data_IF_171783202893
#
_entry.id   IF_171783202893
#
_cell.length_a   1.000
_cell.length_b   1.000
_cell.length_c   1.000
_cell.angle_alpha   90.00
_cell.angle_beta   90.00
_cell.angle_gamma   90.00
#
_symmetry.space_group_name_H-M   'P 1'
#
loop_
_entity.id
_entity.type
_entity.pdbx_description
1 polymer ?
#
# COMPACT_ATOMS: atom_id res chain seq x y z
N UNK A 1 -5.66 -19.09 11.50
CA UNK A 1 -7.26 -18.42 11.61
C UNK A 1 -8.00 -18.19 10.70
N UNK A 2 -9.27 -18.50 10.66
CA UNK A 2 -10.01 -18.32 9.83
C UNK A 2 -10.71 -16.50 9.57
N UNK A 3 -10.30 -15.50 8.56
CA UNK A 3 -10.63 -14.10 8.85
C UNK A 3 -11.82 -14.06 9.82
N UNK A 4 -12.83 -14.98 9.60
CA UNK A 4 -14.19 -15.20 10.20
C UNK A 4 -14.15 -15.37 11.20
N UNK A 5 -13.34 -15.54 12.25
CA UNK A 5 -12.74 -15.71 13.50
C UNK A 5 -13.01 -14.17 14.39
N UNK A 6 -12.21 -13.39 13.39
CA UNK A 6 -12.37 -11.46 14.02
C UNK A 6 -13.71 -11.07 13.64
N UNK A 7 -14.37 -11.76 13.22
CA UNK A 7 -15.52 -11.48 12.78
C UNK A 7 -17.11 -11.81 13.30
N UNK A 8 -16.58 -13.08 14.08
CA UNK A 8 -17.73 -13.48 15.18
C UNK A 8 -17.57 -13.20 16.87
N UNK A 9 -16.51 -12.08 16.88
CA UNK A 9 -16.67 -11.73 18.41
C UNK A 9 -17.24 -10.31 18.50
N UNK A 10 -18.52 -10.66 18.88
CA UNK A 10 -19.65 -9.82 19.31
C UNK A 10 -19.11 -9.06 20.14
N UNK A 11 -19.78 -7.54 20.20
CA UNK A 11 -19.73 -6.39 21.35
C UNK A 11 -19.28 -7.02 22.82
N UNK A 12 -18.05 -6.39 23.44
CA UNK A 12 -17.87 -6.84 24.74
C UNK A 12 -16.93 -7.91 25.31
N UNK A 13 -16.56 -8.93 24.02
CA UNK A 13 -15.41 -9.52 24.47
C UNK A 13 -14.20 -9.25 23.89
N UNK A 14 -13.22 -9.02 25.27
CA UNK A 14 -11.66 -8.81 25.38
C UNK A 14 -11.12 -9.96 24.52
N UNK A 15 -11.15 -9.49 22.90
CA UNK A 15 -9.67 -10.11 22.26
C UNK A 15 -8.39 -10.51 23.14
N UNK A 16 -8.42 -11.58 23.47
CA UNK A 16 -7.12 -11.80 24.24
C UNK A 16 -6.12 -12.62 23.23
N UNK A 17 -5.22 -11.30 23.11
CA UNK A 17 -3.91 -11.36 22.23
C UNK A 17 -3.17 -11.92 22.37
N UNK A 18 -3.04 -12.99 23.33
CA UNK A 18 -1.88 -13.90 24.22
C UNK A 18 -1.99 -15.17 23.59
N UNK A 19 -3.43 -15.66 23.14
CA UNK A 19 -3.49 -17.05 22.54
C UNK A 19 -3.03 -16.86 21.02
N UNK A 20 -2.85 -15.73 20.70
CA UNK A 20 -2.58 -15.43 18.85
C UNK A 20 -1.34 -15.91 18.47
N UNK A 21 -0.62 -15.62 19.71
CA UNK A 21 1.31 -15.85 19.88
C UNK A 21 1.79 -17.32 19.42
N UNK A 22 0.85 -17.93 18.97
CA UNK A 22 1.06 -19.72 19.49
C UNK A 22 1.45 -20.65 18.34
N UNK A 23 1.27 -19.95 17.51
CA UNK A 23 1.31 -21.20 16.20
C UNK A 23 1.41 -20.47 14.81
N UNK A 24 2.31 -19.97 14.24
CA UNK A 24 2.98 -19.51 13.49
C UNK A 24 4.22 -19.87 13.15
N UNK A 25 4.67 -20.38 11.84
CA UNK A 25 5.87 -20.58 11.96
C UNK A 25 6.78 -19.47 12.06
N UNK A 26 7.63 -19.62 12.65
CA UNK A 26 8.76 -18.45 13.27
C UNK A 26 9.01 -17.81 11.89
N UNK A 27 8.29 -16.44 11.72
CA UNK A 27 8.76 -15.36 11.02
C UNK A 27 9.94 -14.56 11.19
N UNK A 28 10.43 -13.95 10.43
CA UNK A 28 11.58 -12.83 10.49
C UNK A 28 11.17 -12.04 11.79
N UNK A 29 12.12 -11.71 12.42
CA UNK A 29 12.18 -11.47 13.78
C UNK A 29 12.69 -9.53 13.71
N UNK A 30 11.50 -8.42 13.61
CA UNK A 30 12.17 -7.52 13.61
C UNK A 30 13.01 -6.15 14.03
N UNK A 31 14.00 -5.71 14.11
CA UNK A 31 14.96 -5.11 15.18
C UNK A 31 14.68 -3.63 14.87
N UNK A 32 14.68 -2.84 15.69
CA UNK A 32 14.90 -1.05 15.99
C UNK A 32 16.15 -1.17 15.78
N UNK A 33 17.38 -1.66 16.52
CA UNK A 33 18.64 -1.80 16.15
C UNK A 33 19.72 -3.11 16.15
N UNK A 34 20.75 -3.37 16.06
CA UNK A 34 21.15 -4.95 15.52
C UNK A 34 21.06 -5.75 16.74
N UNK A 35 20.91 -5.17 17.98
CA UNK A 35 20.66 -5.83 19.22
C UNK A 35 19.31 -6.08 19.98
N UNK A 36 18.60 -5.06 19.56
CA UNK A 36 17.06 -5.00 20.12
C UNK A 36 16.47 -5.24 19.43
N UNK A 37 15.38 -6.69 19.78
CA UNK A 37 14.36 -6.74 18.85
C UNK A 37 13.07 -5.68 19.06
N UNK A 38 12.31 -5.68 18.37
CA UNK A 38 11.52 -4.19 17.91
C UNK A 38 10.12 -5.15 19.18
N UNK A 39 10.31 -3.81 20.20
CA UNK A 39 9.11 -3.90 21.11
C UNK A 39 8.07 -4.70 21.46
N UNK A 40 7.23 -5.74 21.70
CA UNK A 40 6.03 -5.96 21.83
C UNK A 40 5.11 -5.45 21.29
N UNK A 41 4.95 -3.80 21.78
CA UNK A 41 3.86 -2.72 21.02
C UNK A 41 4.17 -2.57 19.42
N UNK A 42 5.63 -2.49 19.05
CA UNK A 42 6.00 -2.77 17.78
C UNK A 42 5.23 -3.25 17.12
N UNK A 43 5.15 -5.25 17.83
CA UNK A 43 4.97 -6.02 16.87
C UNK A 43 3.69 -5.96 16.45
N UNK A 44 2.68 -5.99 17.55
CA UNK A 44 1.64 -5.17 17.95
C UNK A 44 0.79 -4.82 16.52
N UNK A 45 1.70 -3.94 16.22
CA UNK A 45 1.40 -2.36 14.95
C UNK A 45 1.36 -3.67 13.65
N UNK A 46 2.46 -4.28 13.44
CA UNK A 46 3.16 -4.87 11.95
C UNK A 46 1.75 -6.12 12.13
N UNK A 47 1.57 -6.53 13.33
CA UNK A 47 0.33 -7.89 13.50
C UNK A 47 -1.00 -7.26 13.09
N UNK A 48 -1.75 -6.20 13.17
CA UNK A 48 -2.77 -5.45 13.44
C UNK A 48 -2.58 -4.87 11.84
N UNK A 49 -1.76 -4.89 11.30
CA UNK A 49 -1.58 -4.51 9.64
C UNK A 49 -1.76 -5.92 8.79
N UNK A 50 -1.16 -6.95 9.64
CA UNK A 50 -1.15 -7.92 8.42
C UNK A 50 -2.60 -8.35 8.81
N UNK A 51 -2.94 -8.20 9.78
CA UNK A 51 -4.52 -8.79 9.93
C UNK A 51 -5.69 -8.40 9.18
N UNK A 52 -5.78 -7.00 9.38
CA UNK A 52 -7.07 -6.58 8.68
C UNK A 52 -6.78 -6.59 6.98
N UNK A 53 -5.29 -6.72 6.25
CA UNK A 53 -5.07 -7.36 5.06
C UNK A 53 -5.19 -8.40 4.60
N UNK A 54 -5.19 -9.24 5.49
CA UNK A 54 -5.74 -10.40 5.29
C UNK A 54 -7.64 -10.78 5.01
N UNK A 55 -8.30 -9.44 5.53
CA UNK A 55 -9.56 -9.73 5.63
C UNK A 55 -9.49 -9.34 4.40
N UNK A 56 -11.10 -9.99 3.50
CA UNK A 56 -11.66 -9.60 2.07
C UNK A 56 -12.37 -8.05 2.43
N UNK A 57 -12.20 -7.38 1.32
CA UNK A 57 -12.47 -6.70 1.10
C UNK A 57 -13.98 -6.86 0.39
N UNK A 58 -15.05 -7.00 0.70
CA UNK A 58 -16.10 -7.41 0.24
C UNK A 58 -17.52 -5.98 0.21
N UNK A 59 -18.61 -6.53 0.88
CA UNK A 59 -19.49 -5.41 1.10
C UNK A 59 -19.21 -4.84 2.87
N UNK A 60 -18.37 -5.31 2.74
CA UNK A 60 -18.26 -4.83 4.67
C UNK A 60 -16.69 -4.45 4.52
N UNK A 61 -16.29 -3.39 5.15
CA UNK A 61 -15.18 -2.96 5.74
C UNK A 61 -14.91 -3.28 7.33
N UNK A 62 -13.52 -3.22 7.48
CA UNK A 62 -12.97 -3.61 8.90
C UNK A 62 -12.33 -2.38 9.68
N UNK A 63 -13.03 -2.00 10.82
CA UNK A 63 -12.55 -0.50 11.35
C UNK A 63 -11.95 -1.02 12.72
N UNK A 64 -10.79 -0.16 12.80
CA UNK A 64 -9.96 -0.70 14.25
C UNK A 64 -9.52 0.37 14.38
N UNK A 65 -9.81 0.97 15.57
CA UNK A 65 -9.30 2.33 16.48
C UNK A 65 -8.65 2.22 17.37
N UNK A 66 -7.38 2.71 17.86
CA UNK A 66 -6.41 2.48 19.05
C UNK A 66 -6.13 3.72 19.71
N UNK A 67 -6.42 3.51 20.87
CA UNK A 67 -6.11 4.83 21.58
C UNK A 67 -4.77 4.58 22.09
N UNK A 68 -3.54 5.25 21.88
CA UNK A 68 -2.50 4.83 22.31
C UNK A 68 -1.74 5.57 22.98
N UNK A 69 -1.02 5.41 23.59
CA UNK A 69 0.20 6.52 25.43
C UNK A 69 1.24 7.64 23.99
N UNK A 70 1.32 6.94 22.92
CA UNK A 70 2.24 7.62 22.19
C UNK A 70 1.90 6.58 20.45
N UNK A 71 2.12 8.09 19.41
CA UNK A 71 1.83 7.53 18.35
C UNK A 71 3.13 7.13 17.11
N UNK A 72 4.60 7.14 18.41
CA UNK A 72 5.64 7.20 17.82
C UNK A 72 6.04 5.49 16.35
N UNK A 73 5.69 5.73 16.03
CA UNK A 73 5.90 4.50 14.52
C UNK A 73 4.83 3.79 14.52
N UNK A 74 3.77 4.12 15.15
CA UNK A 74 2.31 3.20 14.91
C UNK A 74 1.76 2.63 13.68
N UNK A 75 1.65 4.06 12.94
CA UNK A 75 0.84 3.69 11.97
C UNK A 75 2.14 3.31 10.19
N UNK A 76 3.13 3.57 10.52
CA UNK A 76 4.54 3.12 10.08
C UNK A 76 4.49 1.63 10.08
N UNK A 77 4.32 1.19 11.47
CA UNK A 77 4.47 -0.31 11.34
C UNK A 77 3.10 -0.98 11.26
N UNK A 78 2.02 -0.45 11.36
CA UNK A 78 0.81 -1.17 10.63
C UNK A 78 1.06 -0.80 9.10
N UNK A 79 1.42 0.15 8.86
CA UNK A 79 1.73 0.24 7.16
C UNK A 79 2.77 -1.18 6.89
N UNK A 80 3.18 -1.53 7.25
CA UNK A 80 4.66 -2.38 7.04
C UNK A 80 3.68 -3.67 7.12
N UNK A 81 2.86 -4.21 8.34
CA UNK A 81 2.46 -5.40 8.46
C UNK A 81 1.17 -5.43 7.45
N UNK A 82 0.84 -3.70 6.78
CA UNK A 82 0.05 -4.37 5.44
C UNK A 82 0.43 -4.67 4.24
N UNK A 83 1.79 -4.16 3.69
CA UNK A 83 1.87 -4.75 3.05
C UNK A 83 2.56 -5.85 3.15
N UNK A 84 3.82 -6.39 4.02
CA UNK A 84 4.18 -7.81 4.42
C UNK A 84 2.91 -8.93 3.71
N UNK A 85 1.86 -8.69 4.50
CA UNK A 85 0.71 -10.04 3.92
C UNK A 85 0.20 -9.65 2.58
N UNK A 86 0.17 -8.50 2.34
CA UNK A 86 -0.13 -8.33 0.77
C UNK A 86 0.43 -8.83 0.30
N UNK A 87 2.46 -8.80 0.57
CA UNK A 87 3.53 -9.54 -0.93
C UNK A 87 2.89 -10.82 -1.35
N UNK A 88 2.70 -11.61 -0.89
CA UNK A 88 1.95 -12.78 -0.95
C UNK A 88 0.89 -12.65 -2.04
N UNK A 89 0.09 -11.82 -1.93
CA UNK A 89 -1.45 -11.73 -2.99
C UNK A 89 -0.66 -11.82 -4.07
N UNK A 90 -0.96 -13.07 -4.56
CA UNK A 90 -0.56 -13.37 -5.94
C UNK A 90 -1.94 -12.43 -6.73
N UNK A 91 -2.14 -11.25 -7.99
CA UNK A 91 -2.62 -10.59 -8.13
C UNK A 91 -3.31 -11.66 -8.85
N UNK A 92 -4.85 -11.14 -8.34
CA UNK A 92 -5.36 -12.09 -8.77
C UNK A 92 -6.30 -11.57 -9.94
N UNK A 93 -6.53 -12.34 -10.93
CA UNK A 93 -6.92 -12.02 -12.11
C UNK A 93 -7.95 -11.00 -12.57
N UNK A 94 -8.86 -10.98 -11.64
CA UNK A 94 -9.77 -9.57 -11.73
C UNK A 94 -9.47 -8.56 -11.25
N UNK A 95 -8.46 -7.97 -10.18
CA UNK A 95 -7.59 -7.05 -10.06
C UNK A 95 -6.74 -6.12 -11.52
N UNK A 96 -6.32 -7.24 -11.86
CA UNK A 96 -5.63 -7.43 -13.53
C UNK A 96 -6.48 -6.77 -14.28
N UNK A 97 -7.61 -7.45 -14.73
CA UNK A 97 -8.43 -7.09 -15.41
C UNK A 97 -9.51 -5.15 -14.86
N UNK A 98 -10.01 -5.10 -13.82
CA UNK A 98 -10.23 -3.70 -13.38
C UNK A 98 -9.20 -2.72 -14.04
N UNK A 99 -7.68 -3.22 -13.53
CA UNK A 99 -6.49 -1.95 -13.78
C UNK A 99 -6.84 -1.70 -14.94
N UNK A 100 -6.91 -2.85 -16.12
CA UNK A 100 -7.43 -3.36 -17.40
C UNK A 100 -7.92 -2.13 -18.25
N UNK A 101 -9.70 -1.99 -17.36
CA UNK A 101 -10.42 -1.51 -17.93
C UNK A 101 -9.95 -0.20 -17.68
N UNK A 102 -9.77 0.43 -16.39
CA UNK A 102 -9.00 1.51 -16.15
C UNK A 102 -8.12 2.35 -17.27
N UNK A 103 -6.94 1.11 -17.56
CA UNK A 103 -6.27 1.66 -18.66
C UNK A 103 -7.03 1.90 -20.40
N UNK A 104 -8.08 1.46 -20.53
CA UNK A 104 -8.90 1.18 -21.23
C UNK A 104 -9.61 2.93 -21.61
N UNK A 105 -10.04 3.24 -20.09
CA UNK A 105 -10.61 4.46 -19.66
C UNK A 105 -9.77 5.59 -20.24
N UNK A 106 -8.95 5.68 -20.53
CA UNK A 106 -8.06 6.82 -20.38
C UNK A 106 -7.93 7.35 -21.98
N UNK A 107 -7.67 9.02 -21.65
CA UNK A 107 -8.14 9.56 -23.37
C UNK A 107 -6.52 9.21 -23.98
N UNK A 108 -7.31 9.28 -25.69
CA UNK A 108 -5.74 8.65 -26.17
C UNK A 108 -5.11 10.26 -26.42
N UNK A 109 -3.63 9.90 -26.20
CA UNK A 109 -2.63 10.42 -26.17
C UNK A 109 -2.24 10.64 -24.56
N UNK A 110 -2.68 10.20 -23.76
CA UNK A 110 -2.68 9.95 -22.41
C UNK A 110 -0.95 9.31 -22.36
N UNK A 111 0.10 10.09 -21.68
CA UNK A 111 1.01 10.42 -21.25
C UNK A 111 1.41 9.26 -20.42
N UNK A 112 2.35 7.99 -20.74
CA UNK A 112 2.23 6.82 -20.08
C UNK A 112 3.99 6.50 -19.81
N UNK A 113 4.08 5.94 -18.97
CA UNK A 113 5.55 4.52 -18.60
C UNK A 113 5.00 3.50 -19.09
N UNK A 114 5.96 3.04 -19.97
CA UNK A 114 6.04 1.43 -20.62
C UNK A 114 7.04 0.71 -19.64
N UNK A 115 6.77 -0.47 -18.78
CA UNK A 115 8.15 -1.30 -18.12
C UNK A 115 8.43 -2.19 -19.55
N UNK A 116 9.31 -2.58 -19.82
CA UNK A 116 9.62 -3.57 -20.42
C UNK A 116 10.91 -4.27 -19.32
N UNK A 117 11.13 -5.67 -19.54
CA UNK A 117 11.80 -6.30 -18.87
C UNK A 117 13.50 -5.85 -17.89
N UNK A 118 13.76 -4.81 -18.76
CA UNK A 118 15.50 -4.34 -18.49
C UNK A 118 15.00 -3.09 -18.81
N UNK A 119 13.73 -1.90 -19.41
CA UNK A 119 13.87 -0.89 -20.06
C UNK A 119 12.64 -0.43 -19.76
N UNK A 120 13.02 0.99 -18.92
CA UNK A 120 11.55 1.65 -19.04
C UNK A 120 11.09 2.51 -20.23
N UNK A 121 10.42 3.12 -20.56
CA UNK A 121 9.96 3.94 -22.20
C UNK A 121 8.97 4.61 -21.47
N UNK A 122 9.47 6.16 -21.72
CA UNK A 122 8.28 7.12 -21.91
C UNK A 122 7.14 6.71 -23.20
N UNK A 123 6.03 7.35 -23.12
CA UNK A 123 5.42 6.72 -24.34
C UNK A 123 3.84 7.42 -24.51
N UNK A 124 2.64 7.22 -25.40
CA UNK A 124 1.61 7.95 -25.16
C UNK A 124 0.78 7.15 -25.37
N UNK A 125 -0.45 6.70 -24.77
CA UNK A 125 -1.77 5.61 -25.02
C UNK A 125 -2.44 6.44 -26.34
N UNK A 126 -2.20 5.33 -26.93
CA UNK A 126 -3.74 5.32 -28.29
C UNK A 126 -4.67 4.93 -28.17
N UNK A 127 -4.91 4.24 -27.20
CA UNK A 127 -6.62 3.37 -27.33
C UNK A 127 -6.42 2.62 -26.90
N UNK A 128 -8.00 1.03 -26.81
CA UNK A 128 -7.69 -0.23 -27.47
C UNK A 128 -8.59 -0.84 -28.30
N UNK A 129 -8.40 -1.65 -29.12
CA UNK A 129 -9.05 -2.07 -29.85
C UNK A 129 -9.28 -4.05 -29.58
N UNK A 130 -10.24 -4.36 -30.30
CA UNK A 130 -10.18 -6.04 -30.32
C UNK A 130 -9.65 -6.66 -30.95
N UNK A 131 -8.65 -7.45 -30.97
CA UNK A 131 -8.27 -8.89 -32.42
C UNK A 131 -8.37 -9.95 -31.50
N UNK A 132 -8.78 -10.97 -32.47
CA UNK A 132 -9.16 -12.56 -32.41
C UNK A 132 -9.90 -12.43 -30.74
N UNK A 133 -11.24 -11.86 -30.14
CA UNK A 133 -12.37 -11.30 -29.21
C UNK A 133 -11.53 -10.89 -27.91
N UNK A 134 -9.89 -10.23 -28.15
CA UNK A 134 -8.99 -9.87 -27.24
C UNK A 134 -9.35 -8.67 -26.46
N UNK A 135 -9.35 -7.85 -25.78
CA UNK A 135 -8.88 -6.44 -25.97
C UNK A 135 -7.12 -6.26 -25.52
N UNK A 136 -6.84 -5.67 -26.64
CA UNK A 136 -5.66 -4.93 -26.23
C UNK A 136 -5.27 -3.82 -26.15
N UNK A 137 -4.28 -3.18 -25.52
CA UNK A 137 -4.08 -1.97 -25.18
C UNK A 137 -3.02 -1.14 -26.12
N UNK A 138 -3.32 -0.07 -27.03
CA UNK A 138 -2.45 0.15 -28.02
C UNK A 138 -1.54 1.47 -27.36
N UNK A 139 -0.39 1.55 -27.38
CA UNK A 139 0.58 2.19 -27.02
C UNK A 139 1.69 2.66 -27.87
N UNK A 140 1.67 4.25 -28.09
CA UNK A 140 3.26 4.69 -29.01
C UNK A 140 4.78 4.90 -28.03
N UNK A 141 5.12 4.21 -28.34
CA UNK A 141 6.68 4.29 -27.70
C UNK A 141 7.79 4.66 -28.91
N UNK A 142 8.44 5.88 -28.60
CA UNK A 142 9.71 6.51 -29.30
C UNK A 142 10.54 5.56 -29.48
N UNK A 143 11.55 5.30 -30.71
CA UNK A 143 12.44 4.65 -30.97
C UNK A 143 13.71 5.46 -31.98
N UNK A 144 14.76 5.13 -32.24
CA UNK A 144 15.47 5.61 -32.71
C UNK A 144 15.27 5.87 -34.08
N UNK A 145 14.33 5.07 -34.96
CA UNK A 145 13.44 4.72 -35.92
C UNK A 145 12.07 5.38 -36.52
N UNK A 146 11.83 6.16 -35.66
CA UNK A 146 10.44 6.96 -35.34
C UNK A 146 9.68 6.38 -34.41
N UNK A 147 8.47 6.12 -34.64
CA UNK A 147 7.46 5.54 -33.39
C UNK A 147 7.25 3.83 -33.56
N UNK A 148 7.45 3.46 -33.06
CA UNK A 148 6.74 1.67 -32.34
C UNK A 148 5.73 2.05 -31.88
N UNK A 149 4.58 0.69 -32.28
CA UNK A 149 3.06 1.04 -31.74
C UNK A 149 3.21 -0.61 -31.30
N UNK A 150 3.23 -0.58 -29.37
CA UNK A 150 3.04 -1.82 -29.11
C UNK A 150 1.34 -2.20 -28.68
N UNK A 151 1.33 -3.31 -28.72
CA UNK A 151 0.02 -4.17 -28.21
C UNK A 151 0.50 -4.54 -27.29
N UNK A 152 -0.45 -4.33 -26.18
CA UNK A 152 -0.80 -4.92 -24.52
C UNK A 152 -1.84 -5.35 -24.10
N UNK A 153 -1.74 -6.81 -24.25
CA UNK A 153 -3.18 -7.31 -23.57
C UNK A 153 -3.12 -7.55 -21.86
N UNK A 154 -3.89 -7.66 -21.60
CA UNK A 154 -4.87 -7.73 -19.66
C UNK A 154 -3.75 -8.24 -18.98
N UNK A 155 -3.13 -9.12 -19.14
CA UNK A 155 -2.34 -10.00 -18.45
C UNK A 155 -0.59 -9.16 -18.33
N UNK A 156 -0.40 -8.26 -19.32
CA UNK A 156 0.51 -7.42 -19.28
C UNK A 156 0.03 -5.64 -18.89
N UNK A 157 -1.06 -5.65 -18.73
CA UNK A 157 -1.49 -4.30 -18.01
C UNK A 157 -0.74 -3.28 -17.49
N UNK A 158 0.13 -4.18 -16.24
CA UNK A 158 0.88 -3.60 -15.05
C UNK A 158 2.08 -3.14 -15.51
N UNK A 159 2.53 -3.63 -16.98
CA UNK A 159 3.59 -2.18 -17.52
C UNK A 159 3.51 -1.38 -17.88
N UNK A 160 1.80 -0.78 -18.02
CA UNK A 160 1.63 0.35 -18.37
C UNK A 160 1.08 1.29 -16.81
N UNK A 161 1.73 2.19 -16.97
CA UNK A 161 1.75 3.70 -15.95
C UNK A 161 1.15 4.73 -16.11
N UNK A 162 -0.20 5.42 -16.15
CA UNK A 162 -0.65 6.45 -16.80
C UNK A 162 0.75 7.85 -15.79
N UNK A 163 1.26 8.53 -16.58
CA UNK A 163 1.85 9.82 -16.05
C UNK A 163 0.98 10.49 -15.51
N UNK A 164 0.78 11.24 -14.06
CA UNK A 164 0.08 12.51 -13.35
C UNK A 164 -0.30 13.59 -13.73
N UNK A 165 1.54 13.65 -14.68
CA UNK A 165 1.75 15.15 -14.52
C UNK A 165 1.49 16.19 -15.75
N UNK A 166 1.03 17.25 -16.35
CA UNK A 166 0.56 18.28 -17.17
C UNK A 166 2.02 18.50 -17.76
N UNK A 167 3.18 18.11 -17.48
CA UNK A 167 4.50 17.83 -17.97
C UNK A 167 4.39 18.14 -19.87
N UNK A 168 3.54 19.13 -20.66
CA UNK A 168 3.92 18.37 -22.12
C UNK A 168 4.98 18.85 -22.51
N UNK A 169 6.30 18.75 -21.98
CA UNK A 169 7.72 18.22 -22.15
C UNK A 169 8.06 16.72 -21.81
N UNK A 170 7.20 16.16 -22.24
CA UNK A 170 8.27 14.74 -22.31
C UNK A 170 8.90 14.45 -23.60
N UNK A 171 10.51 14.85 -22.84
CA UNK A 171 11.62 14.65 -23.83
C UNK A 171 11.37 12.62 -24.05
N UNK A 172 11.44 12.73 -25.27
CA UNK A 172 10.73 11.53 -25.86
C UNK A 172 11.90 10.24 -25.66
N UNK A 173 13.23 10.67 -24.74
CA UNK A 173 14.35 9.18 -25.35
C UNK A 173 14.91 9.80 -23.32
N UNK A 174 14.51 8.66 -22.42
CA UNK A 174 14.81 8.45 -21.54
C UNK A 174 15.27 7.17 -21.66
N UNK A 175 16.32 6.52 -22.20
CA UNK A 175 16.45 5.07 -22.25
C UNK A 175 17.16 4.68 -21.53
N UNK A 176 16.71 4.98 -20.10
CA UNK A 176 17.69 4.35 -18.66
C UNK A 176 17.85 2.80 -19.29
N UNK A 177 19.26 2.42 -19.13
CA UNK A 177 19.24 0.35 -18.90
C UNK A 177 18.90 0.75 -17.52
N UNK A 178 17.98 -0.48 -17.30
CA UNK A 178 17.38 -1.02 -16.03
C UNK A 178 19.32 -1.68 -15.64
N UNK A 179 20.05 -1.07 -14.67
CA UNK A 179 21.17 -1.42 -14.18
C UNK A 179 20.39 -2.72 -13.73
N UNK A 180 21.53 -3.83 -13.03
CA UNK A 180 20.93 -5.17 -12.58
C UNK A 180 20.31 -4.52 -10.88
N UNK A 181 19.02 -5.34 -10.94
CA UNK A 181 18.56 -4.78 -9.64
C UNK A 181 18.93 -5.18 -8.64
N UNK A 182 19.82 -4.63 -8.31
CA UNK A 182 20.95 -4.63 -7.00
C UNK A 182 20.80 -3.03 -6.63
N UNK A 183 19.46 -2.66 -5.84
CA UNK A 183 19.05 -1.65 -5.30
C UNK A 183 19.15 -1.89 -3.69
N UNK A 184 20.12 -0.63 -3.19
CA UNK A 184 20.08 -0.36 -1.24
C UNK A 184 18.91 -0.90 -0.61
N UNK A 185 19.02 -2.09 0.46
CA UNK A 185 17.90 -2.31 0.85
C UNK A 185 17.20 -4.05 0.27
N UNK A 186 17.84 -4.34 -0.82
CA UNK A 186 16.98 -5.61 -1.11
C UNK A 186 17.55 -7.03 -0.17
N UNK A 187 18.55 -7.07 -0.05
CA UNK A 187 18.68 -7.67 1.36
C UNK A 187 17.84 -7.82 2.51
N UNK A 188 17.52 -6.65 2.72
CA UNK A 188 16.28 -6.10 4.27
C UNK A 188 15.16 -6.60 3.48
N UNK A 189 14.51 -6.16 2.16
CA UNK A 189 13.45 -6.94 1.81
C UNK A 189 13.15 -8.23 2.37
N UNK A 190 13.73 -9.02 1.00
CA UNK A 190 14.20 -10.68 1.16
C UNK A 190 14.02 -11.18 2.28
N UNK A 191 14.77 -10.74 3.75
CA UNK A 191 14.81 -11.20 4.58
C UNK A 191 12.80 -11.05 5.18
N UNK A 192 12.63 -9.60 4.71
CA UNK A 192 11.03 -9.28 5.79
C UNK A 192 10.02 -9.82 5.18
N UNK A 193 9.99 -10.07 3.29
CA UNK A 193 8.86 -11.11 2.82
C UNK A 193 9.28 -12.57 2.49
N UNK A 194 10.10 -12.68 3.28
CA UNK A 194 10.47 -14.17 2.86
C UNK A 194 10.63 -15.00 1.33
N UNK A 195 9.76 -16.09 1.29
CA UNK A 195 9.83 -16.60 -0.01
C UNK A 195 9.01 -16.13 -1.05
N UNK A 196 8.39 -14.62 -0.93
CA UNK A 196 8.17 -13.83 -1.86
C UNK A 196 9.10 -13.61 -2.76
N UNK A 197 8.56 -13.46 -4.73
CA UNK A 197 9.48 -13.23 -5.41
C UNK A 197 9.57 -11.89 -5.51
N UNK A 198 11.20 -10.86 -5.11
CA UNK A 198 10.97 -9.47 -4.72
C UNK A 198 11.35 -9.20 -6.08
N UNK A 199 11.85 -9.68 -6.95
CA UNK A 199 11.70 -9.05 -8.79
C UNK A 199 10.28 -8.67 -8.56
N UNK A 200 8.94 -9.29 -8.66
CA UNK A 200 8.45 -9.05 -8.90
C UNK A 200 7.48 -8.25 -8.25
N UNK A 201 7.98 -8.01 -6.88
CA UNK A 201 7.02 -7.04 -6.00
C UNK A 201 7.78 -5.63 -6.22
N UNK A 202 9.23 -5.85 -6.20
CA UNK A 202 9.46 -4.04 -7.04
C UNK A 202 8.63 -3.39 -8.63
N UNK A 203 8.62 -4.67 -9.38
CA UNK A 203 8.19 -4.42 -10.92
C UNK A 203 7.09 -4.11 -11.47
N UNK A 204 5.34 -4.48 -9.74
CA UNK A 204 4.54 -4.29 -9.56
C UNK A 204 4.12 -2.92 -9.19
N UNK A 205 3.23 -1.78 -9.06
CA UNK A 205 2.72 -0.78 -8.34
C UNK A 205 1.22 -1.47 -7.98
N UNK A 206 0.83 -1.40 -6.66
CA UNK A 206 -0.12 -1.52 -6.23
C UNK A 206 -0.63 -0.69 -5.17
N UNK A 207 -1.70 0.03 -4.85
CA UNK A 207 -1.74 0.73 -3.59
C UNK A 207 -2.50 -0.21 -2.48
N UNK A 208 -1.90 -0.64 -2.07
CA UNK A 208 -1.82 -1.51 -0.30
C UNK A 208 -2.22 -0.52 0.86
N UNK A 209 -1.88 0.08 1.14
CA UNK A 209 -2.04 1.48 1.57
C UNK A 209 -1.87 2.54 1.34
N UNK A 210 -2.51 3.40 2.23
CA UNK A 210 -2.66 5.26 2.21
C UNK A 210 -2.17 5.36 3.61
N UNK A 211 -1.23 5.92 3.65
CA UNK A 211 -0.92 6.50 5.16
C UNK A 211 -1.29 8.13 5.16
N UNK A 212 -2.54 8.61 6.06
CA UNK A 212 -2.41 10.12 6.62
C UNK A 212 -1.82 10.52 7.86
N UNK A 213 -1.33 11.30 7.80
CA UNK A 213 -0.21 11.68 8.82
C UNK A 213 0.95 13.21 7.96
N UNK A 214 1.07 13.03 9.31
CA UNK A 214 2.48 14.53 9.10
C UNK A 214 3.34 13.64 8.26
N UNK A 215 4.10 14.53 7.54
CA UNK A 215 4.47 13.95 6.39
C UNK A 215 6.38 13.82 7.31
N UNK A 216 6.54 14.96 7.43
CA UNK A 216 7.79 14.98 8.24
C UNK A 216 8.41 13.96 9.19
N UNK A 217 7.07 13.75 10.28
CA UNK A 217 7.32 12.53 10.70
C UNK A 217 7.30 10.97 10.36
N UNK A 218 6.44 11.22 9.43
CA UNK A 218 6.63 9.72 8.93
C UNK A 218 7.24 9.61 7.76
N UNK A 219 8.15 10.57 7.48
CA UNK A 219 9.35 10.80 6.55
C UNK A 219 10.27 10.04 7.38
N UNK A 220 10.44 10.85 8.56
CA UNK A 220 11.86 10.24 9.30
C UNK A 220 11.36 8.94 9.90
N UNK A 221 10.58 8.32 10.40
CA UNK A 221 9.87 7.21 11.03
C UNK A 221 9.98 5.76 9.40
N UNK A 222 10.02 6.37 8.41
CA UNK A 222 9.68 5.55 7.27
C UNK A 222 10.88 5.05 6.35
N UNK A 223 11.95 6.68 6.01
CA UNK A 223 13.13 6.77 4.82
C UNK A 223 14.39 6.91 5.81
N UNK A 224 14.45 7.63 6.96
CA UNK A 224 15.52 7.64 7.84
C UNK A 224 15.77 6.77 8.91
N UNK A 225 14.89 6.39 10.02
CA UNK A 225 15.21 5.37 11.01
C UNK A 225 15.85 4.30 10.09
N UNK A 226 16.56 3.27 11.07
CA UNK A 226 17.26 2.16 10.40
C UNK A 226 16.22 0.78 11.31
N UNK A 227 16.21 -0.17 10.33
CA UNK A 227 15.69 -1.12 11.06
C UNK A 227 16.29 -2.83 10.28
N UNK A 228 16.46 -3.16 11.51
CA UNK A 228 16.85 -5.21 11.18
C UNK A 228 15.97 -6.23 11.02
N UNK A 229 16.45 -6.88 10.27
CA UNK A 229 15.65 -8.32 9.83
C UNK A 229 16.93 -9.49 9.86
N UNK A 230 16.10 -10.42 11.27
CA UNK A 230 16.77 -11.81 11.08
C UNK A 230 15.90 -12.86 10.27
N UNK A 231 15.94 -13.37 9.18
CA UNK A 231 14.97 -14.27 8.64
C UNK A 231 14.93 -15.30 9.68
N UNK A 232 16.54 -15.74 9.43
CA UNK A 232 17.29 -17.31 10.17
C UNK A 232 18.38 -16.71 11.39
N UNK A 233 18.58 -17.29 12.21
CA UNK A 233 18.95 -16.76 13.53
C UNK A 233 20.48 -15.80 12.87
N UNK A 234 20.63 -16.09 11.93
CA UNK A 234 22.94 -16.32 11.55
C UNK A 234 22.69 -15.22 10.74
N UNK A 235 21.95 -13.99 10.03
CA UNK A 235 22.12 -13.42 9.41
C UNK A 235 21.49 -11.92 9.65
N UNK A 236 21.74 -10.68 10.49
CA UNK A 236 21.17 -9.84 10.45
C UNK A 236 21.27 -8.90 9.16
N UNK A 237 20.50 -8.23 8.49
CA UNK A 237 20.19 -7.61 7.82
C UNK A 237 19.84 -5.86 8.09
N UNK A 238 20.02 -5.42 7.30
CA UNK A 238 19.88 -3.76 7.82
C UNK A 238 19.19 -3.38 6.38
N UNK A 239 18.13 -2.48 6.86
CA UNK A 239 17.39 -1.53 5.72
C UNK A 239 16.41 -0.68 6.81
N UNK A 240 15.57 -0.18 5.72
CA UNK A 240 14.41 1.02 6.50
C UNK A 240 13.04 0.38 5.76
N UNK A 241 11.87 0.38 6.95
CA UNK A 241 10.72 0.48 6.14
C UNK A 241 10.34 0.65 4.43
N UNK A 242 11.09 1.65 4.46
CA UNK A 242 10.83 2.47 2.85
C UNK A 242 11.12 1.32 1.91
N UNK A 243 12.35 0.17 2.31
CA UNK A 243 12.48 -0.80 1.12
C UNK A 243 11.31 -2.02 0.73
N UNK A 244 10.44 -1.92 2.04
CA UNK A 244 9.34 -2.46 1.85
C UNK A 244 7.71 -1.66 1.70
N UNK A 245 7.79 -1.07 1.90
CA UNK A 245 6.58 -0.01 1.84
C UNK A 245 6.64 0.61 0.71
N UNK A 246 7.33 1.04 0.20
CA UNK A 246 7.59 1.87 -0.84
C UNK A 246 6.51 3.05 -1.07
N UNK A 247 6.87 3.80 -0.57
CA UNK A 247 5.80 4.80 -0.66
C UNK A 247 6.23 5.73 -1.50
N UNK A 248 5.07 5.60 -1.94
CA UNK A 248 5.34 6.77 -3.83
C UNK A 248 6.02 7.73 -3.87
N UNK A 249 5.80 8.77 -2.77
CA UNK A 249 6.20 10.23 -2.73
C UNK A 249 7.58 10.53 -2.61
N UNK A 250 7.95 9.14 -1.92
CA UNK A 250 9.45 8.95 -1.50
C UNK A 250 10.44 8.25 -2.54
N UNK A 251 9.93 7.77 -3.70
CA UNK A 251 10.59 7.26 -4.81
C UNK A 251 11.06 7.85 -5.87
N UNK A 252 11.90 7.25 -6.72
CA UNK A 252 12.26 7.77 -7.98
C UNK A 252 11.56 7.68 -8.72
N UNK A 253 11.15 8.51 -10.15
CA UNK A 253 10.25 8.68 -11.48
C UNK A 253 10.29 6.94 -12.00
N UNK A 254 8.79 6.75 -11.79
CA UNK A 254 8.80 4.82 -12.64
C UNK A 254 9.10 4.02 -11.95
N UNK A 255 10.07 4.38 -10.13
CA UNK A 255 9.75 3.03 -9.49
C UNK A 255 8.05 2.71 -9.01
N UNK A 256 8.37 1.29 -8.86
CA UNK A 256 7.04 0.33 -8.24
C UNK A 256 6.66 1.13 -7.13
N UNK A 257 5.45 1.14 -6.81
CA UNK A 257 4.86 1.81 -5.64
C UNK A 257 3.92 0.45 -4.84
N UNK A 258 3.95 0.57 -3.43
CA UNK A 258 3.30 -0.63 -2.24
C UNK A 258 2.12 0.48 -1.45
N UNK A 259 2.77 1.73 -1.24
CA UNK A 259 1.87 2.31 -0.21
C UNK A 259 1.64 3.87 -0.60
N UNK A 260 1.19 4.92 -0.53
CA UNK A 260 1.35 6.22 -0.37
C UNK A 260 1.01 7.11 0.83
N UNK A 261 1.48 8.95 1.12
CA UNK A 261 1.57 8.92 2.07
C UNK A 261 0.56 10.23 2.32
N UNK A 262 -0.33 11.02 2.93
CA UNK A 262 -0.85 11.89 2.02
C UNK A 262 -0.74 13.14 3.94
N UNK A 263 -0.94 14.72 3.19
CA UNK A 263 -0.87 15.04 4.48
C UNK A 263 -2.16 15.81 5.36
N UNK A 264 -1.67 15.23 6.58
CA UNK A 264 -3.80 15.87 7.21
C UNK A 264 -3.42 17.50 6.98
N UNK A 265 -2.54 18.34 6.62
CA UNK A 265 -2.09 19.64 6.83
C UNK A 265 -3.11 20.06 5.34
N UNK A 266 -3.31 18.92 3.61
CA UNK A 266 -3.52 19.33 3.08
C UNK A 266 -4.75 20.25 2.63
N UNK A 267 -4.85 21.24 1.58
CA UNK A 267 -5.79 22.00 1.49
C UNK A 267 -6.98 21.37 0.78
N UNK A 268 -6.43 20.40 -0.04
CA UNK A 268 -7.03 19.29 -1.13
C UNK A 268 -7.64 18.48 -0.77
N UNK A 269 -8.49 18.04 -1.32
CA UNK A 269 -9.12 16.27 -0.64
C UNK A 269 -7.96 15.29 -1.54
N UNK A 270 -7.79 14.26 -0.02
CA UNK A 270 -6.83 13.47 -0.91
C UNK A 270 -7.25 12.90 -2.08
N UNK A 271 -6.33 12.95 -3.32
CA UNK A 271 -6.75 12.55 -4.13
C UNK A 271 -5.29 11.29 -4.57
N UNK A 272 -5.62 10.07 -4.47
CA UNK A 272 -5.20 8.78 -4.79
C UNK A 272 -4.69 8.95 -6.49
N UNK A 273 -3.54 8.63 -7.08
CA UNK A 273 -3.79 8.82 -8.43
C UNK A 273 -4.33 7.79 -9.23
N UNK A 274 -5.12 8.28 -10.34
CA UNK A 274 -5.87 7.65 -11.12
C UNK A 274 -7.29 7.14 -10.21
N UNK A 275 -7.50 7.89 -8.88
CA UNK A 275 -8.68 7.39 -8.41
C UNK A 275 -8.91 5.95 -7.61
N UNK A 276 -7.47 5.75 -7.34
CA UNK A 276 -7.39 4.08 -6.68
C UNK A 276 -7.87 4.03 -5.53
N UNK A 277 -8.40 3.69 -5.18
CA UNK A 277 -9.06 2.91 -3.54
C UNK A 277 -7.85 2.12 -3.12
N UNK A 278 -7.59 2.67 -1.84
CA UNK A 278 -6.49 1.97 -1.13
C UNK A 278 -6.94 0.64 -0.51
N UNK A 279 -6.19 -0.15 -0.56
CA UNK A 279 -7.05 -1.34 0.23
C UNK A 279 -7.21 -1.58 1.72
N UNK A 280 -5.74 -0.61 2.38
CA UNK A 280 -5.96 0.17 4.30
C UNK A 280 -5.81 1.56 3.94
N UNK A 281 -6.97 2.05 4.73
CA UNK A 281 -6.27 3.52 5.15
C UNK A 281 -5.74 3.45 6.02
N UNK A 282 -4.70 4.12 6.61
CA UNK A 282 -4.23 4.24 7.64
C UNK A 282 -4.16 5.84 8.26
N UNK A 283 -4.67 6.32 9.19
CA UNK A 283 -4.83 7.38 10.00
C UNK A 283 -4.29 7.61 11.38
N UNK A 284 -2.69 8.21 11.26
CA UNK A 284 -1.68 8.43 12.07
C UNK A 284 -2.41 10.32 12.71
N UNK A 285 -3.40 9.73 13.98
CA UNK A 285 -4.20 10.78 14.53
C UNK A 285 -5.48 11.31 14.21
N UNK A 286 -5.51 12.18 15.34
CA UNK A 286 -7.30 12.59 15.40
C UNK A 286 -7.48 13.11 14.35
N UNK A 287 -6.70 14.52 14.09
CA UNK A 287 -6.83 15.60 12.78
C UNK A 287 -7.24 14.85 11.43
N UNK A 288 -6.78 13.56 11.09
CA UNK A 288 -6.32 13.14 10.19
C UNK A 288 -7.83 11.77 9.75
N UNK A 289 -8.10 11.39 10.81
CA UNK A 289 -9.31 10.66 10.91
C UNK A 289 -10.46 11.58 10.28
N UNK A 290 -10.82 12.93 11.50
CA UNK A 290 -11.88 13.35 11.60
C UNK A 290 -11.73 14.39 9.95
N UNK A 291 -11.05 14.51 9.36
CA UNK A 291 -11.08 15.67 8.11
C UNK A 291 -11.23 14.49 6.89
N UNK A 292 -11.07 13.27 6.79
CA UNK A 292 -10.89 12.54 5.60
C UNK A 292 -11.43 11.16 6.24
N UNK A 293 -11.78 10.87 6.55
CA UNK A 293 -12.69 9.18 7.28
C UNK A 293 -13.41 8.91 5.75
N UNK A 294 -14.51 9.96 5.38
CA UNK A 294 -15.39 10.00 4.51
C UNK A 294 -14.95 9.87 2.95
N UNK A 295 -13.28 9.72 2.64
CA UNK A 295 -13.05 9.80 1.56
C UNK A 295 -12.80 8.21 0.87
N UNK A 296 -12.65 6.84 1.61
CA UNK A 296 -12.75 5.83 1.43
C UNK A 296 -13.44 5.15 2.16
N UNK A 297 -15.34 5.19 1.81
CA UNK A 297 -15.68 4.10 2.42
C UNK A 297 -15.66 3.11 2.61
N UNK A 298 -15.23 2.17 1.79
CA UNK A 298 -15.22 0.91 1.01
C UNK A 298 -14.02 0.27 1.45
N UNK A 299 -12.87 1.49 2.07
CA UNK A 299 -11.27 0.85 2.30
C UNK A 299 -11.29 0.20 4.11
N UNK A 300 -10.65 -0.66 3.85
CA UNK A 300 -10.38 -0.96 5.69
C UNK A 300 -9.65 0.49 6.18
N UNK A 301 -9.86 0.77 7.80
CA UNK A 301 -9.34 1.53 8.23
C UNK A 301 -8.40 0.65 9.66
N UNK A 302 -7.90 1.62 9.66
CA UNK A 302 -6.34 1.31 11.21
C UNK A 302 -6.52 2.76 11.41
N UNK A 303 -7.06 3.50 12.69
CA UNK A 303 -7.38 4.97 12.97
C UNK A 303 -6.05 4.48 14.81
N UNK A 304 -4.60 5.27 14.03
CA UNK A 304 -3.95 5.38 15.66
C UNK A 304 -4.21 6.68 16.30
N UNK A 305 -4.99 6.75 17.89
CA UNK A 305 -5.11 8.39 18.19
C UNK A 305 -3.94 8.48 19.45
N UNK A 306 -3.30 9.35 19.69
CA UNK A 306 -2.70 10.21 20.26
C UNK A 306 -3.40 10.56 21.41
N UNK A 307 -3.39 10.24 22.74
CA UNK A 307 -4.43 10.57 23.82
C UNK A 307 -3.76 11.95 24.26
N UNK A 308 -2.64 12.54 23.68
CA UNK A 308 -2.10 13.61 24.00
C UNK A 308 -2.56 14.46 22.36
N UNK A 309 -2.93 14.15 21.67
CA UNK A 309 -3.47 15.26 20.48
C UNK A 309 -4.54 16.06 20.39
N UNK A 310 -4.36 17.21 20.20
CA UNK A 310 -5.52 17.99 19.74
C UNK A 310 -6.77 17.32 19.30
N UNK A 311 -8.19 17.10 19.60
CA UNK A 311 -9.46 16.27 19.29
C UNK A 311 -9.62 15.03 19.28
N UNK A 312 -8.75 14.40 19.93
CA UNK A 312 -8.60 12.84 20.60
C UNK A 312 -9.71 12.66 20.95
N UNK A 313 -10.51 13.65 22.00
CA UNK A 313 -11.80 13.08 22.02
C UNK A 313 -12.81 13.37 21.34
N UNK A 314 -12.90 13.94 20.60
CA UNK A 314 -13.72 14.54 19.23
C UNK A 314 -13.77 13.06 18.33
N UNK A 315 -12.10 12.78 18.11
CA UNK A 315 -12.17 11.56 17.25
C UNK A 315 -12.62 9.78 18.32
N UNK A 316 -12.69 9.75 18.94
CA UNK A 316 -13.08 8.73 19.88
C UNK A 316 -14.63 8.99 19.83
N UNK A 317 -15.14 10.46 20.18
CA UNK A 317 -16.43 9.72 19.78
C UNK A 317 -17.10 9.84 18.69
N UNK A 318 -16.63 10.74 17.56
CA UNK A 318 -17.01 10.34 16.45
C UNK A 318 -16.89 8.78 15.66
N UNK A 319 -15.71 7.90 16.50
CA UNK A 319 -15.81 6.68 15.86
C UNK A 319 -16.83 5.69 16.64
N UNK A 320 -16.65 6.19 17.98
CA UNK A 320 -18.35 5.47 18.51
C UNK A 320 -19.60 5.49 17.89
N UNK A 321 -19.87 7.05 17.20
CA UNK A 321 -21.39 7.37 16.25
C UNK A 321 -21.36 6.49 15.18
N UNK A 322 -20.02 6.39 14.41
CA UNK A 322 -19.75 5.72 13.15
C UNK A 322 -20.26 4.04 13.20
N UNK A 323 -19.84 3.69 14.48
CA UNK A 323 -20.18 1.95 15.22
C UNK A 323 -21.23 2.24 15.25
N UNK A 324 -21.96 3.01 16.02
CA UNK A 324 -23.68 2.80 16.26
C UNK A 324 -24.25 2.85 15.31
N UNK A 325 -24.06 3.85 14.16
CA UNK A 325 -24.97 3.63 13.17
C UNK A 325 -24.63 2.68 12.06
N UNK A 326 -23.68 1.80 12.10
CA UNK A 326 -23.18 0.90 11.54
C UNK A 326 -24.11 -0.23 11.55
N UNK A 327 -23.81 -0.57 13.09
CA UNK A 327 -24.97 -1.76 13.90
C UNK A 327 -26.34 -1.48 14.11
N UNK A 328 -27.08 -0.23 13.48
CA UNK A 328 -27.90 -0.21 13.49
C UNK A 328 -28.93 -0.25 11.94
N UNK A 329 -27.85 -0.39 10.91
CA UNK A 329 -28.06 -0.68 9.57
C UNK A 329 -28.05 -2.32 9.61
N UNK A 330 -27.32 -2.59 10.06
CA UNK A 330 -27.32 -4.42 10.09
C UNK A 330 -28.67 -4.87 10.63
N UNK A 331 -29.09 -4.74 11.65
CA UNK A 331 -30.34 -5.28 12.44
C UNK A 331 -31.38 -4.79 11.23
N UNK A 332 -31.72 -4.36 10.28
CA UNK A 332 -32.64 -3.88 9.40
C UNK A 332 -32.50 -4.96 8.39
N UNK A 333 -31.64 -5.11 8.33
CA UNK A 333 -31.68 -6.45 7.24
C UNK A 333 -31.56 -7.76 7.68
N UNK A 334 -32.10 -7.75 8.72
CA UNK A 334 -32.42 -9.49 9.39
C UNK A 334 -34.21 -9.54 9.59
#
# INVERSE_FOLDING_TARGET
MNGNKLLSCYAGEKIDFSEAYLSYAPRSQLYIDKQIPLPTWGTFFVEIGRRIAECETGSNRLVIALAVPTRTCAAALAAFGVVLARADISHNQAEIREYFDKLCSLKKGTPIIYRESKKIRKGSYCGFYNENGQSLITVRLPTEHGDMICKVPPEKAHKIEPLASKDKNITPRITGRCKSFDFSGKAFLDACIGSVDSLNFYKKSRLDCVILGRLNLLKQEIKERPFGCCPSQAVYTEGKLQDVLRVREWLGEGQAYRSAVLSVDGRKSPQTQNSSVPYVTIFDGASGFLKWRDYWPNSHSIVVLDRTEPHFMKAVYEINEDYRRSNRLSKREI
#
